data_IF_551427053921
#
_entry.id   IF_551427053921
#
_cell.length_a   1.000
_cell.length_b   1.000
_cell.length_c   1.000
_cell.angle_alpha   90.00
_cell.angle_beta   90.00
_cell.angle_gamma   90.00
#
_symmetry.space_group_name_H-M   'P 1'
#
loop_
_entity.id
_entity.type
_entity.pdbx_description
1 polymer ?
#
# COMPACT_ATOMS: atom_id res chain seq x y z
N UNK A 1 3.63 12.33 0.45
CA UNK A 1 2.43 12.04 1.87
C UNK A 1 2.48 11.94 3.15
N UNK A 2 4.46 12.05 3.53
CA UNK A 2 5.12 12.03 4.90
C UNK A 2 4.80 13.58 4.78
N UNK A 3 4.88 14.17 3.76
CA UNK A 3 4.67 15.90 3.97
C UNK A 3 3.79 16.10 4.41
N UNK A 4 2.93 16.02 4.21
CA UNK A 4 1.23 16.38 5.03
C UNK A 4 0.52 15.71 6.00
N UNK A 5 1.12 14.55 6.43
CA UNK A 5 0.76 13.44 7.89
C UNK A 5 1.48 14.19 8.44
N UNK A 6 2.72 14.36 8.99
CA UNK A 6 3.59 15.42 10.05
C UNK A 6 3.61 16.84 10.28
N UNK A 7 3.11 17.64 9.45
CA UNK A 7 2.52 18.83 9.76
C UNK A 7 1.23 18.99 10.74
N UNK A 8 0.31 17.68 10.07
CA UNK A 8 -0.49 18.12 10.35
C UNK A 8 -0.99 17.13 11.73
N UNK A 9 0.08 16.29 12.11
CA UNK A 9 0.23 15.46 13.82
C UNK A 9 0.74 16.58 15.01
N UNK A 10 1.89 17.25 14.02
CA UNK A 10 2.33 18.63 14.82
C UNK A 10 1.49 19.71 14.90
N UNK A 11 0.78 19.97 14.20
CA UNK A 11 -0.27 21.02 14.26
C UNK A 11 -1.33 20.73 15.29
N UNK A 12 -1.50 19.45 15.49
CA UNK A 12 -2.60 18.72 16.49
C UNK A 12 -2.22 18.71 18.15
N UNK A 13 -0.81 18.62 17.99
CA UNK A 13 0.27 18.45 19.25
C UNK A 13 0.08 19.93 19.34
N UNK A 14 0.36 21.00 18.82
CA UNK A 14 0.02 22.44 18.91
C UNK A 14 -0.47 23.09 19.59
N UNK A 15 -1.66 22.43 18.99
CA UNK A 15 -3.20 22.33 19.13
C UNK A 15 -3.62 21.85 20.56
N UNK A 16 -3.02 20.55 21.11
CA UNK A 16 -2.93 20.11 22.25
C UNK A 16 -2.44 21.13 23.46
N UNK A 17 -1.18 21.64 23.43
CA UNK A 17 -0.46 21.82 24.04
C UNK A 17 -0.76 23.15 24.38
N UNK A 18 -1.62 24.23 23.11
CA UNK A 18 -2.19 25.67 23.57
C UNK A 18 -3.59 25.25 24.39
N UNK A 19 -3.98 24.17 24.15
CA UNK A 19 -5.22 23.91 24.85
C UNK A 19 -4.91 23.81 26.54
N UNK A 20 -4.10 22.76 26.64
CA UNK A 20 -3.41 22.71 28.23
C UNK A 20 -2.99 23.71 29.04
N UNK A 21 -2.36 24.60 28.29
CA UNK A 21 -1.58 25.51 28.40
C UNK A 21 -2.69 26.69 29.26
N UNK A 22 -3.96 27.07 28.01
CA UNK A 22 -5.24 27.71 28.88
C UNK A 22 -5.70 27.44 29.92
N UNK A 23 -5.75 25.90 29.62
CA UNK A 23 -6.78 25.63 31.07
C UNK A 23 -5.88 25.17 32.23
N UNK A 24 -4.48 25.90 32.55
CA UNK A 24 -3.84 25.76 33.45
C UNK A 24 -3.03 27.08 33.75
N UNK A 25 -3.80 27.83 32.93
CA UNK A 25 -3.22 29.23 33.02
C UNK A 25 -1.42 29.72 33.06
N UNK A 26 -0.68 28.62 32.46
CA UNK A 26 0.59 28.70 32.44
C UNK A 26 0.83 29.17 31.18
N UNK A 27 1.76 30.23 30.89
CA UNK A 27 2.16 31.00 29.70
C UNK A 27 3.47 29.85 29.44
N UNK A 28 3.02 29.42 27.88
CA UNK A 28 3.76 28.79 27.02
C UNK A 28 5.31 28.87 26.83
N UNK A 29 6.12 28.51 27.49
CA UNK A 29 7.28 28.94 27.01
C UNK A 29 7.72 29.30 25.75
N UNK A 30 8.26 30.09 25.67
CA UNK A 30 9.02 30.60 24.21
C UNK A 30 9.97 29.32 23.62
N UNK A 31 10.84 29.01 24.33
CA UNK A 31 11.03 28.17 24.44
C UNK A 31 11.17 27.10 23.84
N UNK A 32 9.71 26.36 24.17
CA UNK A 32 8.75 25.53 23.64
C UNK A 32 8.63 25.35 21.94
N UNK A 33 8.15 26.72 22.38
CA UNK A 33 7.84 27.08 20.91
C UNK A 33 8.57 27.14 19.58
N UNK A 34 10.12 27.74 20.17
CA UNK A 34 10.84 27.84 19.44
C UNK A 34 11.66 26.07 19.07
N UNK A 35 11.92 25.76 20.10
CA UNK A 35 12.05 24.11 20.09
C UNK A 35 10.98 23.19 18.86
N UNK A 36 9.94 23.07 19.01
CA UNK A 36 8.37 22.90 18.34
C UNK A 36 8.78 22.91 16.67
N UNK A 37 9.25 24.78 16.61
CA UNK A 37 9.08 24.82 14.98
C UNK A 37 10.70 24.40 14.59
N UNK A 38 11.38 24.34 15.11
CA UNK A 38 12.89 23.48 14.56
C UNK A 38 12.52 22.05 14.45
N UNK A 39 12.21 21.17 15.08
CA UNK A 39 12.06 20.19 14.45
C UNK A 39 10.91 19.94 13.75
N UNK A 40 9.49 20.69 13.26
CA UNK A 40 9.31 20.58 11.99
C UNK A 40 9.94 21.29 10.72
N UNK A 41 11.00 21.79 11.18
CA UNK A 41 11.74 22.58 10.07
C UNK A 41 12.90 21.28 9.80
N UNK A 42 13.27 20.58 10.58
CA UNK A 42 13.81 19.55 10.63
C UNK A 42 13.49 18.12 9.76
N UNK A 43 12.09 18.02 10.43
CA UNK A 43 11.36 17.26 9.87
C UNK A 43 10.79 16.89 8.47
N UNK A 44 10.45 17.86 8.14
CA UNK A 44 10.44 18.85 6.50
C UNK A 44 11.83 18.87 5.26
N UNK A 45 13.17 18.54 6.30
CA UNK A 45 14.38 18.97 5.36
C UNK A 45 14.52 17.50 5.51
N UNK A 46 14.11 16.45 6.22
CA UNK A 46 14.73 15.03 6.20
C UNK A 46 13.58 14.46 5.30
N UNK A 47 12.32 14.83 5.59
CA UNK A 47 11.30 14.59 4.03
C UNK A 47 11.59 14.47 2.80
N UNK A 48 12.03 15.98 2.65
CA UNK A 48 13.01 16.28 1.45
C UNK A 48 13.52 15.50 0.86
N UNK A 49 14.86 15.48 1.77
CA UNK A 49 15.75 14.04 1.69
C UNK A 49 15.58 12.79 1.20
N UNK A 50 14.31 11.98 2.51
CA UNK A 50 14.15 11.05 1.57
C UNK A 50 13.56 10.67 0.35
N UNK A 51 12.71 11.51 -0.07
CA UNK A 51 11.88 11.53 -1.63
C UNK A 51 13.19 11.79 -2.29
N UNK A 52 14.15 13.02 -2.22
CA UNK A 52 15.14 12.80 -3.47
C UNK A 52 15.56 11.44 -3.61
N UNK A 53 16.47 11.04 -2.08
CA UNK A 53 17.06 9.24 -1.93
C UNK A 53 15.76 8.74 -2.93
N UNK A 54 15.26 9.07 -2.64
CA UNK A 54 13.51 7.02 -3.08
C UNK A 54 13.63 7.74 -4.38
N UNK A 55 13.86 8.45 -5.42
CA UNK A 55 13.54 9.34 -6.57
C UNK A 55 14.38 8.56 -7.15
N UNK A 56 15.88 8.80 -6.35
CA UNK A 56 17.12 8.31 -6.74
C UNK A 56 17.30 6.96 -7.14
N UNK A 57 16.98 6.19 -6.49
CA UNK A 57 17.30 4.73 -5.75
C UNK A 57 16.06 4.11 -7.59
N UNK A 58 14.72 4.59 -7.66
CA UNK A 58 13.90 4.25 -8.54
C UNK A 58 14.51 4.68 -9.94
N UNK A 59 15.10 5.45 -9.98
CA UNK A 59 15.75 6.04 -11.41
C UNK A 59 16.99 5.06 -11.28
N UNK A 60 17.61 4.91 -10.80
CA UNK A 60 18.54 3.66 -10.77
C UNK A 60 18.42 2.26 -11.14
N UNK A 61 17.11 1.30 -10.38
CA UNK A 61 16.38 0.33 -10.79
C UNK A 61 15.66 0.61 -11.90
N UNK A 62 14.87 1.72 -12.60
CA UNK A 62 14.51 1.98 -13.83
C UNK A 62 15.71 1.77 -15.01
N UNK A 63 17.06 1.95 -14.51
CA UNK A 63 17.84 2.15 -15.77
C UNK A 63 18.16 1.13 -15.95
N UNK A 64 18.64 0.17 -14.75
CA UNK A 64 19.29 -1.52 -14.79
C UNK A 64 17.83 -2.21 -15.29
N UNK A 65 16.74 -2.06 -15.73
CA UNK A 65 16.14 -2.67 -15.95
C UNK A 65 15.69 -2.39 -17.46
N UNK A 66 16.23 -1.42 -18.40
CA UNK A 66 16.51 -1.16 -19.59
C UNK A 66 16.72 -2.42 -20.58
N UNK A 67 15.42 -2.11 -21.64
CA UNK A 67 15.32 -3.17 -22.70
C UNK A 67 15.31 -4.52 -21.78
N UNK A 68 14.57 -4.71 -20.59
CA UNK A 68 14.33 -6.10 -20.11
C UNK A 68 12.52 -5.92 -20.26
N UNK A 69 12.35 -7.59 -19.91
CA UNK A 69 11.12 -7.61 -19.52
C UNK A 69 10.68 -7.61 -18.15
N UNK A 70 9.55 -7.17 -17.67
CA UNK A 70 9.02 -6.94 -16.22
C UNK A 70 7.96 -7.97 -15.91
N UNK A 71 7.36 -7.98 -14.85
CA UNK A 71 6.14 -8.04 -14.02
C UNK A 71 5.63 -6.77 -13.16
N UNK A 72 4.60 -6.65 -13.08
CA UNK A 72 4.67 -5.67 -11.89
C UNK A 72 3.63 -6.11 -11.41
N UNK A 73 3.42 -6.20 -9.81
CA UNK A 73 2.82 -7.09 -8.84
C UNK A 73 1.76 -5.85 -8.10
N UNK A 74 0.59 -5.76 -8.29
CA UNK A 74 -0.42 -4.43 -8.00
C UNK A 74 -0.67 -5.59 -6.38
N UNK A 75 -0.90 -4.64 -5.26
CA UNK A 75 -1.43 -4.91 -3.88
C UNK A 75 -2.40 -3.94 -3.33
N UNK A 76 -3.46 -4.50 -3.38
CA UNK A 76 -4.09 -3.48 -2.81
C UNK A 76 -4.47 -3.64 -1.47
N UNK A 77 -4.68 -2.78 -0.97
CA UNK A 77 -4.56 -2.50 0.73
C UNK A 77 -5.32 -1.31 1.34
N UNK A 78 -5.61 -1.31 2.66
CA UNK A 78 -6.14 -0.33 3.05
C UNK A 78 -5.53 0.38 4.32
N UNK A 79 -4.63 1.81 4.29
CA UNK A 79 -4.08 2.16 5.19
C UNK A 79 -4.69 3.18 6.08
N UNK A 80 -5.00 2.71 7.59
CA UNK A 80 -5.71 3.97 8.15
C UNK A 80 -7.66 4.05 7.48
N UNK A 81 -7.82 3.00 6.75
CA UNK A 81 -9.27 3.07 6.13
C UNK A 81 -9.02 3.73 4.89
N UNK A 82 -8.03 4.07 4.50
CA UNK A 82 -7.77 4.61 3.04
C UNK A 82 -7.44 3.75 2.06
N UNK A 83 -7.98 3.43 0.86
CA UNK A 83 -6.69 2.34 -0.14
C UNK A 83 -5.89 3.52 -0.69
N UNK A 84 -5.07 1.64 -0.70
CA UNK A 84 -3.58 2.01 -1.69
C UNK A 84 -2.98 0.65 -1.99
N UNK A 85 -2.82 1.19 -3.10
CA UNK A 85 -1.92 0.16 -4.23
C UNK A 85 -0.51 0.64 -4.20
N UNK A 86 0.16 -1.07 -3.70
CA UNK A 86 1.18 -1.10 -3.87
C UNK A 86 1.68 -1.63 -5.20
N UNK A 87 2.68 -1.17 -6.30
CA UNK A 87 3.31 -1.47 -7.53
C UNK A 87 4.08 -1.85 -7.61
N UNK A 88 4.38 -3.06 -7.19
CA UNK A 88 5.92 -4.00 -7.42
C UNK A 88 6.40 -4.38 -8.87
N UNK A 89 7.44 -3.96 -8.93
CA UNK A 89 8.56 -4.35 -10.14
C UNK A 89 9.20 -5.68 -9.69
N UNK A 90 9.29 -6.26 -11.10
CA UNK A 90 10.14 -7.59 -10.73
C UNK A 90 10.43 -8.14 -11.94
N UNK A 91 11.59 -8.82 -12.02
CA UNK A 91 12.15 -9.38 -13.24
C UNK A 91 11.97 -10.77 -13.05
N UNK A 92 11.87 -11.86 -13.85
CA UNK A 92 11.83 -13.16 -13.65
C UNK A 92 12.75 -13.86 -13.90
N UNK A 93 13.35 -14.85 -13.10
CA UNK A 93 14.65 -15.37 -13.34
C UNK A 93 15.72 -14.53 -13.31
N UNK A 94 15.43 -13.29 -12.33
CA UNK A 94 16.79 -12.39 -11.96
C UNK A 94 17.18 -12.65 -10.27
N UNK A 95 18.38 -12.67 -10.59
CA UNK A 95 19.14 -12.60 -8.93
C UNK A 95 18.76 -10.80 -8.42
N UNK A 96 17.92 -10.02 -9.44
CA UNK A 96 17.96 -8.48 -8.86
C UNK A 96 16.47 -8.78 -7.65
N UNK A 97 16.69 -7.76 -6.72
CA UNK A 97 15.63 -7.64 -6.02
C UNK A 97 14.09 -7.40 -6.47
N UNK A 98 12.85 -7.12 -6.25
CA UNK A 98 11.97 -6.70 -6.18
C UNK A 98 11.72 -5.22 -5.64
N UNK A 99 11.56 -4.59 -6.04
CA UNK A 99 11.58 -2.96 -5.87
C UNK A 99 10.27 -2.21 -6.24
N UNK A 100 9.56 -1.30 -5.04
CA UNK A 100 8.63 -0.64 -5.18
C UNK A 100 8.64 0.40 -6.00
N UNK A 101 8.06 0.62 -7.26
CA UNK A 101 7.73 1.43 -7.97
C UNK A 101 6.97 2.70 -7.85
N UNK A 102 6.25 2.51 -6.95
CA UNK A 102 4.88 3.78 -6.37
C UNK A 102 4.07 3.15 -5.58
N UNK A 103 3.50 4.20 -4.96
CA UNK A 103 2.46 3.51 -3.52
C UNK A 103 1.65 4.44 -3.84
N UNK A 104 0.37 4.51 -4.73
CA UNK A 104 -0.91 5.02 -4.88
C UNK A 104 -1.95 5.29 -4.50
N UNK A 105 -2.97 6.24 -3.74
CA UNK A 105 -3.76 5.68 -3.68
C UNK A 105 -5.02 6.37 -4.46
N UNK A 106 -5.92 5.08 -4.71
CA UNK A 106 -6.80 5.24 -5.64
C UNK A 106 -8.27 5.07 -5.20
N UNK A 107 -9.00 5.19 -6.41
CA UNK A 107 -10.63 4.97 -5.95
C UNK A 107 -10.16 3.24 -6.32
N UNK A 108 -11.09 2.35 -5.58
CA UNK A 108 -11.07 1.03 -5.81
C UNK A 108 -12.22 0.58 -6.50
N UNK A 109 -11.99 1.10 -7.68
CA UNK A 109 -12.96 0.85 -8.95
C UNK A 109 -12.16 0.17 -10.12
N UNK A 110 -12.75 -0.42 -10.92
CA UNK A 110 -12.53 -0.94 -12.24
C UNK A 110 -11.29 0.25 -12.65
N UNK A 111 -12.26 1.44 -13.10
CA UNK A 111 -11.51 2.43 -13.50
C UNK A 111 -10.41 3.23 -13.02
N UNK A 112 -9.92 3.18 -11.90
CA UNK A 112 -8.91 3.37 -11.19
C UNK A 112 -7.82 2.76 -11.53
N UNK A 113 -8.30 1.29 -11.25
CA UNK A 113 -7.28 0.14 -11.66
C UNK A 113 -7.07 0.04 -12.96
N UNK A 114 -8.25 0.62 -14.29
CA UNK A 114 -7.27 0.83 -15.51
C UNK A 114 -6.30 1.83 -15.58
N UNK A 115 -6.89 3.08 -15.26
CA UNK A 115 -6.00 3.99 -15.10
C UNK A 115 -4.91 4.29 -14.62
N UNK A 116 -4.47 3.23 -14.00
CA UNK A 116 -3.17 3.15 -12.91
C UNK A 116 -2.63 2.30 -13.67
N UNK A 117 -3.08 1.25 -14.30
CA UNK A 117 -2.31 0.19 -15.06
C UNK A 117 -1.45 0.74 -16.33
N UNK A 118 -2.78 1.99 -16.91
CA UNK A 118 -2.17 2.77 -18.06
C UNK A 118 -0.95 3.70 -18.22
N UNK A 119 -0.93 4.25 -16.60
CA UNK A 119 0.65 5.12 -16.40
C UNK A 119 1.78 4.68 -16.10
N UNK A 120 1.52 2.99 -15.47
CA UNK A 120 2.21 1.85 -15.33
C UNK A 120 3.16 1.71 -16.41
N UNK A 121 2.08 1.38 -17.62
CA UNK A 121 2.94 1.19 -18.93
C UNK A 121 2.95 2.26 -19.65
N UNK A 122 2.93 3.47 -19.65
CA UNK A 122 3.35 4.44 -20.03
C UNK A 122 4.79 4.92 -18.59
N UNK A 123 4.70 4.74 -17.96
CA UNK A 123 6.16 4.85 -17.22
C UNK A 123 7.29 4.05 -17.97
N UNK A 124 7.13 3.10 -17.73
CA UNK A 124 8.07 2.10 -18.20
C UNK A 124 8.15 1.74 -19.49
N UNK A 125 7.37 2.05 -20.57
CA UNK A 125 8.09 2.08 -21.50
C UNK A 125 8.81 3.52 -22.32
N UNK A 126 8.61 4.80 -21.53
CA UNK A 126 9.26 5.44 -21.56
C UNK A 126 10.39 5.46 -21.33
N UNK A 127 10.86 4.26 -19.99
CA UNK A 127 11.99 4.06 -19.57
C UNK A 127 12.59 2.51 -20.58
N UNK A 128 12.09 2.41 -21.56
CA UNK A 128 12.33 1.55 -22.45
C UNK A 128 12.51 0.20 -22.32
N UNK A 129 11.80 -0.22 -21.20
CA UNK A 129 10.96 -1.34 -20.43
C UNK A 129 10.28 -2.23 -20.75
N UNK A 130 9.87 -3.57 -21.14
CA UNK A 130 9.04 -3.76 -21.86
C UNK A 130 7.95 -4.89 -20.27
N UNK A 131 6.63 -3.83 -19.98
CA UNK A 131 5.74 -4.73 -19.45
C UNK A 131 5.24 -5.96 -20.14
N UNK A 132 5.92 -7.54 -19.31
CA UNK A 132 5.16 -8.92 -19.87
C UNK A 132 4.16 -8.73 -18.86
N UNK A 133 3.54 -8.65 -17.64
CA UNK A 133 2.12 -9.08 -17.07
C UNK A 133 2.13 -8.32 -15.50
N UNK A 134 0.50 -7.50 -15.76
CA UNK A 134 0.34 -7.58 -14.05
C UNK A 134 -0.13 -8.64 -12.98
N UNK A 135 -0.02 -8.48 -12.06
CA UNK A 135 -0.13 -9.44 -11.47
C UNK A 135 -1.19 -8.91 -10.23
N UNK A 136 -2.23 -9.49 -9.62
CA UNK A 136 -2.79 -9.08 -8.50
C UNK A 136 -3.91 -9.94 -8.20
N UNK A 137 -3.86 -9.78 -6.44
CA UNK A 137 -5.34 -10.60 -6.01
C UNK A 137 -6.40 -11.16 -6.46
N UNK A 138 -6.62 -10.31 -7.65
CA UNK A 138 -7.86 -10.97 -8.23
C UNK A 138 -9.21 -11.04 -7.93
N UNK A 139 -9.85 -9.71 -7.44
CA UNK A 139 -10.28 -9.21 -7.11
C UNK A 139 -11.57 -8.29 -7.79
N UNK A 140 -13.02 -8.61 -7.73
CA UNK A 140 -13.55 -7.91 -9.47
C UNK A 140 -12.83 -6.73 -10.22
N UNK A 141 -13.02 -5.69 -9.44
CA UNK A 141 -12.57 -4.28 -9.59
C UNK A 141 -10.95 -4.26 -10.35
N UNK A 142 -10.30 -4.94 -9.85
CA UNK A 142 -8.74 -5.24 -10.27
C UNK A 142 -8.65 -6.06 -11.90
N UNK A 143 -9.51 -7.32 -11.76
CA UNK A 143 -9.72 -8.02 -13.03
C UNK A 143 -10.61 -7.07 -13.98
N UNK A 144 -11.75 -5.96 -13.97
CA UNK A 144 -12.05 -5.82 -14.87
C UNK A 144 -11.43 -4.86 -15.39
N UNK A 145 -10.51 -3.64 -14.58
CA UNK A 145 -9.29 -2.89 -15.01
C UNK A 145 -8.15 -3.21 -15.84
N UNK A 146 -7.84 -4.67 -15.93
CA UNK A 146 -6.81 -5.49 -16.03
C UNK A 146 -6.86 -6.32 -17.61
N UNK A 147 -7.97 -6.95 -17.01
CA UNK A 147 -8.12 -7.70 -17.73
C UNK A 147 -7.99 -7.64 -19.69
N UNK A 148 -8.14 -8.26 -20.97
CA UNK A 148 -7.98 -7.43 -21.86
C UNK A 148 -9.28 -7.57 -23.06
N UNK A 149 -9.79 -8.68 -22.10
CA UNK A 149 -11.35 -9.05 -22.81
C UNK A 149 -12.53 -8.04 -22.01
N UNK A 150 -12.08 -7.23 -20.96
CA UNK A 150 -13.18 -6.56 -20.31
C UNK A 150 -13.32 -5.34 -21.18
N UNK A 151 -14.75 -4.82 -21.14
CA UNK A 151 -14.84 -3.49 -21.86
C UNK A 151 -13.87 -2.08 -20.92
N UNK A 152 -13.78 -2.37 -19.23
CA UNK A 152 -13.40 -1.41 -18.70
C UNK A 152 -11.60 -1.81 -18.70
N UNK A 153 -11.30 -2.04 -19.52
CA UNK A 153 -9.53 -2.70 -19.75
C UNK A 153 -9.22 -1.36 -19.62
N UNK A 154 -7.61 -1.26 -19.21
CA UNK A 154 -6.93 -0.20 -19.52
C UNK A 154 -5.83 -0.71 -20.90
N UNK A 155 -6.11 -1.44 -21.46
CA UNK A 155 -5.69 -1.85 -23.33
C UNK A 155 -6.55 -0.79 -23.98
N UNK A 156 -7.86 -0.35 -23.58
CA UNK A 156 -8.83 0.86 -24.22
C UNK A 156 -8.38 2.35 -24.18
N UNK A 157 -7.46 2.35 -22.77
CA UNK A 157 -6.60 3.57 -22.76
C UNK A 157 -5.42 3.85 -23.85
N UNK A 158 -5.10 2.59 -24.58
CA UNK A 158 -3.84 3.04 -25.21
C UNK A 158 -3.89 2.54 -26.65
N UNK A 159 -2.79 2.75 -27.27
CA UNK A 159 -2.72 3.14 -28.94
C UNK A 159 -2.87 1.81 -29.41
N UNK A 160 -3.22 1.46 -30.64
CA UNK A 160 -3.56 -0.02 -31.22
C UNK A 160 -2.59 -0.99 -31.36
N UNK A 161 -1.32 -0.28 -31.56
CA UNK A 161 -0.17 -0.62 -31.93
C UNK A 161 0.80 -1.47 -30.67
N UNK A 162 -0.27 -1.08 -29.31
CA UNK A 162 0.81 -1.13 -28.25
C UNK A 162 1.21 -2.54 -27.86
N UNK A 163 2.70 -3.16 -27.19
CA UNK A 163 2.12 -4.19 -26.67
C UNK A 163 1.69 -4.59 -25.65
N UNK A 164 0.33 -5.44 -25.86
CA UNK A 164 -0.30 -5.03 -24.03
C UNK A 164 0.27 -6.49 -22.88
N UNK A 165 0.68 -5.90 -21.96
CA UNK A 165 0.77 -6.69 -21.02
C UNK A 165 -0.18 -7.40 -20.64
N UNK A 166 -0.31 -8.76 -20.05
CA UNK A 166 -2.01 -9.65 -19.89
C UNK A 166 -1.52 -9.55 -18.39
N UNK A 167 -3.17 -10.09 -17.95
CA UNK A 167 -3.63 -9.88 -16.52
C UNK A 167 -2.77 -11.65 -15.97
N UNK A 168 -2.25 -11.68 -14.66
CA UNK A 168 -2.60 -12.74 -14.45
C UNK A 168 -2.77 -12.94 -12.91
N UNK A 169 -3.44 -13.86 -12.29
CA UNK A 169 -4.09 -14.06 -10.72
C UNK A 169 -2.44 -14.63 -9.99
N UNK A 170 -2.64 -13.51 -9.12
CA UNK A 170 -1.66 -13.90 -8.22
C UNK A 170 -1.50 -15.44 -7.35
N UNK A 171 -0.56 -15.86 -7.47
CA UNK A 171 -0.97 -17.80 -7.13
C UNK A 171 -0.60 -17.85 -5.32
N UNK A 172 -0.57 -16.62 -5.27
CA UNK A 172 -0.26 -16.80 -3.49
C UNK A 172 -1.91 -16.34 -3.49
N UNK A 173 -2.44 -15.90 -4.03
CA UNK A 173 -3.77 -15.33 -3.63
C UNK A 173 -4.55 -16.90 -3.64
N UNK A 174 -4.50 -17.39 -5.19
CA UNK A 174 -5.09 -18.61 -5.63
C UNK A 174 -5.14 -19.40 -4.73
N UNK A 175 -3.34 -20.08 -3.76
CA UNK A 175 -3.24 -21.02 -3.18
C UNK A 175 -3.89 -21.13 -1.75
N UNK A 176 -4.00 -19.56 -0.92
CA UNK A 176 -4.41 -19.17 0.20
C UNK A 176 -6.22 -19.05 0.02
N UNK A 177 -6.85 -19.03 -1.22
CA UNK A 177 -8.51 -19.29 -1.72
C UNK A 177 -8.94 -20.82 -1.21
N UNK A 178 -7.82 -21.40 -2.14
CA UNK A 178 -8.18 -22.96 -2.31
C UNK A 178 -7.92 -23.92 -0.56
N UNK A 179 -6.59 -23.42 0.09
CA UNK A 179 -6.90 -23.83 0.98
C UNK A 179 -8.15 -23.65 2.24
N UNK A 180 -8.33 -22.13 2.27
CA UNK A 180 -9.37 -21.60 2.48
C UNK A 180 -11.08 -22.51 2.34
N UNK A 181 -11.17 -22.46 1.36
CA UNK A 181 -12.16 -22.98 0.48
C UNK A 181 -12.32 -24.54 0.97
N UNK A 182 -11.14 -25.51 1.16
CA UNK A 182 -10.97 -26.60 1.33
C UNK A 182 -11.48 -26.87 2.92
N UNK A 183 -10.85 -25.76 3.67
CA UNK A 183 -10.98 -25.49 5.14
C UNK A 183 -12.88 -25.67 5.48
N UNK A 184 -13.12 -24.73 4.69
CA UNK A 184 -14.84 -24.44 4.81
C UNK A 184 -15.70 -25.27 4.65
N UNK A 185 -15.53 -26.47 3.72
CA UNK A 185 -15.99 -27.72 3.46
C UNK A 185 -15.99 -28.63 4.58
N UNK A 186 -14.59 -28.99 4.53
CA UNK A 186 -14.60 -29.43 6.39
C UNK A 186 -15.21 -29.06 7.61
N UNK A 187 -16.05 -30.30 8.05
CA UNK A 187 -17.06 -29.35 9.54
C UNK A 187 -16.19 -29.36 10.84
N UNK A 188 -14.95 -30.59 10.42
CA UNK A 188 -14.18 -30.24 11.88
C UNK A 188 -13.56 -29.14 11.95
N UNK A 189 -12.60 -28.75 10.50
CA UNK A 189 -11.96 -27.55 11.04
C UNK A 189 -12.84 -26.54 10.89
N UNK A 190 -13.84 -26.07 10.22
CA UNK A 190 -15.02 -24.98 10.53
C UNK A 190 -15.19 -24.78 12.17
N UNK A 191 -15.73 -26.23 12.43
CA UNK A 191 -15.95 -26.48 14.10
C UNK A 191 -14.52 -25.38 15.17
N UNK A 192 -12.98 -25.76 14.50
CA UNK A 192 -12.18 -25.86 15.38
C UNK A 192 -11.88 -24.19 15.16
N UNK A 193 -11.77 -23.55 13.75
CA UNK A 193 -11.93 -22.06 13.38
C UNK A 193 -12.59 -21.69 14.14
N UNK A 194 -14.17 -21.60 14.37
CA UNK A 194 -14.65 -21.07 15.05
C UNK A 194 -14.85 -20.64 16.59
N UNK A 195 -14.04 -21.75 17.10
CA UNK A 195 -13.38 -21.99 18.60
C UNK A 195 -12.68 -21.10 19.06
N UNK A 196 -11.81 -21.21 18.02
CA UNK A 196 -10.14 -20.06 18.13
C UNK A 196 -10.84 -18.49 17.75
N UNK A 197 -11.58 -18.40 16.77
CA UNK A 197 -12.43 -17.11 16.59
C UNK A 197 -13.46 -16.21 17.82
N UNK A 198 -13.90 -17.63 18.44
CA UNK A 198 -13.90 -16.71 19.60
C UNK A 198 -13.55 -17.16 21.07
N UNK A 199 -12.31 -17.61 21.21
CA UNK A 199 -10.96 -17.49 22.11
C UNK A 199 -10.69 -16.49 22.10
N UNK A 200 -10.18 -15.66 20.42
CA UNK A 200 -9.48 -14.51 20.11
C UNK A 200 -10.69 -13.51 20.86
N UNK A 201 -11.72 -13.23 20.34
CA UNK A 201 -12.74 -12.14 20.50
C UNK A 201 -13.23 -12.35 22.09
N UNK A 202 -13.00 -13.57 23.24
CA UNK A 202 -12.24 -13.56 24.71
C UNK A 202 -11.06 -12.76 25.07
N UNK A 203 -10.14 -13.29 24.37
CA UNK A 203 -9.10 -12.64 24.36
C UNK A 203 -8.54 -11.51 24.56
N UNK A 204 -9.74 -10.25 23.19
CA UNK A 204 -9.89 -8.76 23.31
C UNK A 204 -10.16 -8.33 24.05
N UNK A 205 -11.24 -9.11 25.38
CA UNK A 205 -12.04 -7.86 25.87
C UNK A 205 -11.14 -7.61 26.87
N UNK A 206 -11.21 -5.94 27.83
CA UNK A 206 -10.64 -5.28 28.34
C UNK A 206 -9.77 -5.61 29.88
N UNK A 207 -10.72 -7.04 29.89
CA UNK A 207 -10.16 -7.70 31.55
C UNK A 207 -9.41 -8.32 31.14
N UNK A 208 -9.23 -9.69 30.34
CA UNK A 208 -8.19 -10.39 29.94
C UNK A 208 -6.66 -9.22 29.08
N UNK A 209 -6.87 -8.09 28.76
CA UNK A 209 -6.04 -7.78 27.70
C UNK A 209 -5.07 -7.08 29.22
N UNK A 210 -5.79 -6.81 29.64
CA UNK A 210 -4.92 -5.86 30.99
C UNK A 210 -4.51 -7.14 32.04
N UNK A 211 -4.78 -7.77 31.93
CA UNK A 211 -4.42 -9.41 32.87
C UNK A 211 -3.26 -10.13 32.42
N UNK A 212 -3.73 -10.09 30.82
CA UNK A 212 -1.88 -10.34 30.68
C UNK A 212 -1.08 -9.61 29.87
N UNK A 213 -1.50 -8.46 30.03
CA UNK A 213 -0.69 -7.48 30.05
C UNK A 213 -0.24 -7.18 28.34
N UNK A 214 -1.38 -7.82 27.47
CA UNK A 214 -0.84 -7.53 26.21
C UNK A 214 -2.43 -7.39 25.12
N UNK A 215 -2.42 -6.95 23.87
CA UNK A 215 -3.44 -7.11 23.08
C UNK A 215 -3.67 -7.81 22.25
N UNK A 216 -4.26 -8.65 22.46
CA UNK A 216 -4.44 -9.86 21.05
C UNK A 216 -4.83 -8.48 19.70
N UNK A 217 -4.09 -9.34 18.68
CA UNK A 217 -4.50 -8.62 17.45
C UNK A 217 -6.02 -8.88 16.54
N UNK A 218 -6.37 -8.00 16.04
CA UNK A 218 -7.87 -8.31 15.62
C UNK A 218 -7.41 -8.89 14.25
N UNK A 219 -8.53 -9.63 13.81
CA UNK A 219 -8.70 -10.92 12.48
C UNK A 219 -8.75 -10.18 11.20
#
# INVERSE_FOLDING_TARGET
>A
MIHECIPRMAKKALKKIQKQAIEKNKPISFRLIRRLCDLIAETRQLSEEIQIYGEEQISKRLKELRQKYVSVALDAGKIGGVPYVFCVVYELNSNNPPFLLRLDQIVGTSEGYATLAFEICKQLWQSNIFLASFVTDGCIAQVSGLDLSSENSFANLLDTNSILPFHCPCACHLTQLVFKNAFEQCQFFTEEINLLHLLATELRKDVFAKLIGARCPAP
#
